data_IF_100305871887
#
_entry.id   IF_100305871887
#
_cell.length_a   1.000
_cell.length_b   1.000
_cell.length_c   1.000
_cell.angle_alpha   90.00
_cell.angle_beta   90.00
_cell.angle_gamma   90.00
#
_symmetry.space_group_name_H-M   'P 1'
#
loop_
_entity.id
_entity.type
_entity.pdbx_description
1 polymer ?
#
# COMPACT_ATOMS: atom_id res chain seq x y z
N UNK A 1 23.24 21.41 19.04
CA UNK A 1 24.60 21.42 18.29
C UNK A 1 23.91 21.45 17.14
N UNK A 2 23.89 22.56 16.01
CA UNK A 2 23.12 21.89 14.90
C UNK A 2 24.10 21.75 13.60
N UNK A 3 23.73 20.03 13.06
CA UNK A 3 24.69 20.09 12.39
C UNK A 3 24.30 20.77 10.80
N UNK A 4 25.50 21.47 10.22
CA UNK A 4 24.75 21.88 9.38
C UNK A 4 25.05 21.37 8.18
N UNK A 5 23.80 20.72 7.88
CA UNK A 5 23.99 20.01 6.21
C UNK A 5 24.29 20.17 5.33
N UNK A 6 25.75 19.61 4.57
CA UNK A 6 26.66 20.25 3.36
C UNK A 6 25.79 20.67 2.51
N UNK A 7 26.03 22.08 2.28
CA UNK A 7 25.59 22.48 0.91
C UNK A 7 25.70 21.44 0.28
N UNK A 8 24.71 21.24 -1.13
CA UNK A 8 24.95 20.22 -2.24
C UNK A 8 25.57 21.42 -3.40
N UNK A 9 26.65 21.00 -3.88
CA UNK A 9 27.80 21.02 -4.80
C UNK A 9 26.42 21.10 -6.08
N UNK A 10 27.64 21.73 -7.54
CA UNK A 10 26.90 21.83 -8.59
C UNK A 10 26.37 20.26 -9.46
N UNK A 11 27.31 19.53 -8.75
CA UNK A 11 27.49 17.66 -9.62
C UNK A 11 26.69 17.27 -8.87
N UNK A 12 26.51 17.21 -7.60
CA UNK A 12 25.23 16.60 -7.17
C UNK A 12 23.81 17.13 -7.10
N UNK A 13 23.69 18.62 -7.44
CA UNK A 13 22.53 18.95 -8.14
C UNK A 13 22.15 18.29 -9.69
N UNK A 14 22.78 18.34 -10.88
CA UNK A 14 23.24 17.49 -11.47
C UNK A 14 22.72 16.25 -11.85
N UNK A 15 23.40 15.52 -10.92
CA UNK A 15 23.25 14.23 -10.00
C UNK A 15 21.88 13.77 -10.21
N UNK A 16 21.05 14.76 -8.98
CA UNK A 16 19.89 14.74 -8.40
C UNK A 16 19.06 14.63 -9.61
N UNK A 17 19.08 15.87 -10.56
CA UNK A 17 18.61 16.14 -11.73
C UNK A 17 18.64 14.83 -12.52
N UNK A 18 19.66 14.13 -12.98
CA UNK A 18 19.58 13.01 -13.71
C UNK A 18 18.91 11.48 -12.83
N UNK A 19 18.89 11.48 -11.32
CA UNK A 19 18.54 10.18 -11.13
C UNK A 19 16.99 10.75 -10.68
N UNK A 20 16.27 11.84 -10.94
CA UNK A 20 14.58 12.22 -11.18
C UNK A 20 14.41 12.48 -11.94
N UNK A 21 15.02 12.20 -13.37
CA UNK A 21 14.75 12.15 -14.88
C UNK A 21 14.40 10.65 -15.30
N UNK A 22 15.46 9.69 -14.57
CA UNK A 22 15.43 8.88 -15.19
C UNK A 22 13.76 7.74 -13.66
N UNK A 23 13.65 8.02 -13.00
CA UNK A 23 12.59 7.56 -11.79
C UNK A 23 11.55 8.35 -12.22
N UNK A 24 11.24 9.59 -13.03
CA UNK A 24 10.04 10.20 -13.90
C UNK A 24 9.92 9.38 -14.80
N UNK A 25 10.60 8.78 -15.71
CA UNK A 25 10.39 8.13 -17.32
C UNK A 25 9.43 6.45 -16.18
N UNK A 26 10.05 6.32 -15.88
CA UNK A 26 9.99 4.85 -15.06
C UNK A 26 8.31 4.79 -14.44
N UNK A 27 8.50 6.04 -13.52
CA UNK A 27 6.78 6.30 -13.20
C UNK A 27 5.91 6.37 -14.36
N UNK A 28 6.09 7.28 -15.38
CA UNK A 28 5.40 7.69 -16.51
C UNK A 28 5.20 6.25 -17.27
N UNK A 29 5.65 5.40 -16.97
CA UNK A 29 6.05 4.27 -17.70
C UNK A 29 4.60 3.18 -17.08
N UNK A 30 4.98 2.97 -15.69
CA UNK A 30 3.87 2.64 -14.78
C UNK A 30 2.92 3.44 -14.92
N UNK A 31 2.74 4.64 -14.67
CA UNK A 31 1.27 4.85 -15.45
C UNK A 31 0.53 5.19 -16.37
N UNK A 32 0.98 4.32 -17.55
CA UNK A 32 0.37 4.77 -18.53
C UNK A 32 0.17 2.81 -18.76
N UNK A 33 0.92 2.11 -18.03
CA UNK A 33 0.27 0.70 -18.47
C UNK A 33 -0.72 1.02 -17.43
N UNK A 34 -0.77 1.26 -15.73
CA UNK A 34 -2.10 1.45 -15.17
C UNK A 34 -3.09 2.03 -15.94
N UNK A 35 -3.20 3.19 -16.63
CA UNK A 35 -3.89 4.05 -17.50
C UNK A 35 -4.91 2.69 -18.20
N UNK A 36 -4.31 2.37 -18.87
CA UNK A 36 -4.77 1.12 -19.79
C UNK A 36 -5.35 -0.41 -19.41
N UNK A 37 -4.77 -0.29 -17.95
CA UNK A 37 -6.06 -1.46 -17.63
C UNK A 37 -6.83 -0.74 -16.66
N UNK A 38 -6.92 0.30 -16.46
CA UNK A 38 -7.74 1.05 -15.47
C UNK A 38 -8.81 1.19 -16.50
N UNK A 39 -8.67 1.26 -17.91
CA UNK A 39 -9.27 2.07 -19.11
C UNK A 39 -10.05 0.63 -19.18
N UNK A 40 -9.61 -0.39 -19.65
CA UNK A 40 -10.19 -2.00 -19.88
C UNK A 40 -11.19 -2.14 -18.94
N UNK A 41 -10.70 -2.43 -17.77
CA UNK A 41 -11.45 -2.52 -16.68
C UNK A 41 -12.95 -1.65 -16.36
N UNK A 42 -12.91 -0.13 -16.81
CA UNK A 42 -13.86 0.47 -17.10
C UNK A 42 -14.80 0.03 -18.01
N UNK A 43 -14.85 -0.08 -19.63
CA UNK A 43 -14.99 -0.30 -20.05
C UNK A 43 -15.88 -1.67 -20.41
N UNK A 44 -15.16 -2.88 -19.57
CA UNK A 44 -16.10 -4.04 -18.73
C UNK A 44 -17.17 -3.34 -18.37
N UNK A 45 -16.60 -2.87 -16.89
CA UNK A 45 -17.95 -2.20 -15.83
C UNK A 45 -19.21 -1.69 -16.87
N UNK A 46 -18.57 -0.79 -17.89
CA UNK A 46 -19.63 0.25 -18.66
C UNK A 46 -20.65 -1.16 -19.44
N UNK A 47 -19.98 -2.22 -19.70
CA UNK A 47 -20.64 -2.61 -20.86
C UNK A 47 -21.60 -3.89 -19.74
N UNK A 48 -21.31 -3.90 -18.56
CA UNK A 48 -22.10 -5.27 -17.66
C UNK A 48 -23.05 -4.17 -16.87
N UNK A 49 -22.57 -3.44 -16.95
CA UNK A 49 -23.80 -2.50 -15.34
C UNK A 49 -23.58 -1.19 -15.95
N UNK A 50 -23.74 -0.96 -17.06
CA UNK A 50 -23.40 0.71 -17.13
C UNK A 50 -22.57 1.86 -16.23
N UNK A 51 -22.26 1.57 -15.19
CA UNK A 51 -21.50 1.97 -14.34
C UNK A 51 -19.94 3.08 -15.25
N UNK A 52 -20.12 4.26 -14.93
CA UNK A 52 -19.32 5.33 -15.62
C UNK A 52 -18.42 6.02 -14.90
N UNK A 53 -18.31 5.53 -13.43
CA UNK A 53 -17.46 6.02 -12.25
C UNK A 53 -17.08 5.50 -11.17
N UNK A 54 -15.79 5.16 -10.85
CA UNK A 54 -15.44 4.17 -9.97
C UNK A 54 -14.35 5.43 -8.78
N UNK A 55 -14.82 5.23 -7.82
CA UNK A 55 -14.24 5.98 -6.50
C UNK A 55 -12.66 5.37 -6.09
N UNK A 56 -11.62 5.92 -5.97
CA UNK A 56 -10.55 5.75 -6.08
C UNK A 56 -10.43 6.05 -4.18
N UNK A 57 -9.77 5.32 -3.65
CA UNK A 57 -10.00 4.66 -2.31
C UNK A 57 -8.26 4.50 -1.68
N UNK A 58 -8.02 4.84 -1.01
CA UNK A 58 -6.45 4.33 -0.34
C UNK A 58 -6.66 2.99 0.82
N UNK A 59 -5.60 2.69 0.92
CA UNK A 59 -5.61 1.50 2.07
C UNK A 59 -6.36 1.95 3.63
N UNK A 60 -7.70 1.52 4.01
CA UNK A 60 -8.32 2.33 5.03
C UNK A 60 -9.52 3.05 4.41
N UNK A 61 -9.73 3.11 3.13
CA UNK A 61 -11.00 3.00 3.11
C UNK A 61 -11.59 4.84 2.39
N UNK A 62 -10.46 5.48 2.55
CA UNK A 62 -10.07 6.92 2.56
C UNK A 62 -10.17 7.32 0.80
N UNK A 63 -10.86 8.25 0.29
CA UNK A 63 -11.53 8.87 -0.91
C UNK A 63 -10.65 9.75 -1.38
N UNK A 64 -9.61 9.30 -2.15
CA UNK A 64 -8.72 10.21 -2.86
C UNK A 64 -9.14 11.09 -3.97
N UNK A 65 -10.35 10.42 -4.81
CA UNK A 65 -10.68 10.62 -6.40
C UNK A 65 -11.34 9.62 -6.66
N UNK A 66 -11.62 9.90 -7.81
CA UNK A 66 -12.38 8.90 -8.80
C UNK A 66 -12.26 9.06 -10.15
N UNK A 67 -12.24 7.63 -10.98
CA UNK A 67 -11.66 7.66 -12.27
C UNK A 67 -13.32 7.11 -13.28
N UNK A 68 -13.48 8.45 -13.71
CA UNK A 68 -14.53 8.57 -14.92
C UNK A 68 -14.64 8.62 -15.91
N UNK A 69 -15.32 6.99 -16.82
CA UNK A 69 -15.57 7.16 -18.29
C UNK A 69 -15.73 8.60 -18.70
N UNK A 70 -14.82 9.05 -19.36
CA UNK A 70 -15.28 9.97 -20.74
C UNK A 70 -15.42 9.97 -21.83
N UNK A 71 -16.49 10.60 -23.55
CA UNK A 71 -16.50 10.03 -24.57
C UNK A 71 -17.23 8.69 -24.34
N UNK A 72 -17.39 8.41 -25.83
CA UNK A 72 -17.83 6.81 -26.15
C UNK A 72 -19.22 6.69 -26.36
N UNK A 73 -19.88 7.57 -26.03
CA UNK A 73 -21.31 8.39 -26.00
C UNK A 73 -21.75 8.14 -27.82
N UNK A 74 -21.99 7.27 -28.12
CA UNK A 74 -22.62 7.42 -29.39
C UNK A 74 -23.58 8.66 -29.98
N UNK A 75 -22.90 9.50 -30.93
CA UNK A 75 -23.70 10.55 -31.39
C UNK A 75 -24.13 10.06 -32.95
N UNK A 76 -25.13 10.32 -33.75
CA UNK A 76 -25.48 10.30 -34.82
C UNK A 76 -24.46 11.57 -35.78
N UNK A 77 -23.54 11.05 -36.42
CA UNK A 77 -23.08 11.67 -37.78
C UNK A 77 -23.37 11.69 -39.27
N UNK A 78 -23.59 13.13 -39.56
CA UNK A 78 -23.33 12.67 -41.31
C UNK A 78 -22.13 11.86 -41.86
N UNK A 79 -22.27 10.73 -42.43
CA UNK A 79 -21.35 10.19 -43.02
C UNK A 79 -21.47 10.65 -44.44
N UNK A 80 -22.26 10.88 -45.01
CA UNK A 80 -22.86 11.16 -46.59
C UNK A 80 -23.17 12.51 -46.45
N UNK A 81 -22.77 13.68 -46.65
CA UNK A 81 -23.75 15.16 -46.63
C UNK A 81 -24.22 15.24 -48.00
N UNK A 82 -24.36 14.88 -49.12
CA UNK A 82 -24.34 15.24 -50.01
C UNK A 82 -26.00 13.97 -49.96
N UNK A 83 -25.66 12.93 -49.78
CA UNK A 83 -27.05 11.89 -49.51
C UNK A 83 -27.97 12.63 -48.80
N UNK A 84 -27.87 13.02 -47.27
CA UNK A 84 -28.33 13.49 -46.61
C UNK A 84 -28.82 14.82 -47.28
N UNK A 85 -28.33 15.73 -47.54
CA UNK A 85 -28.93 16.83 -47.92
C UNK A 85 -29.71 16.66 -49.06
N UNK A 86 -29.52 15.80 -50.16
CA UNK A 86 -30.87 15.48 -50.73
C UNK A 86 -32.24 15.31 -50.30
N UNK A 87 -32.15 13.66 -49.34
CA UNK A 87 -32.94 13.67 -48.18
C UNK A 87 -33.87 14.97 -47.85
N UNK A 88 -32.83 15.96 -46.87
CA UNK A 88 -33.48 16.68 -46.39
C UNK A 88 -34.32 17.76 -47.68
N UNK A 89 -34.04 18.29 -48.73
CA UNK A 89 -34.30 18.78 -49.90
C UNK A 89 -35.97 18.14 -50.39
N UNK A 90 -36.08 16.90 -50.09
CA UNK A 90 -36.91 16.32 -51.24
C UNK A 90 -38.32 16.05 -50.08
N UNK A 91 -38.08 16.11 -48.62
CA UNK A 91 -38.57 15.59 -47.02
C UNK A 91 -38.67 17.01 -46.60
N UNK A 92 -38.15 17.82 -46.56
CA UNK A 92 -38.03 19.49 -45.86
C UNK A 92 -37.67 20.09 -46.55
N UNK A 93 -38.42 20.54 -47.57
CA UNK A 93 -37.90 21.52 -48.57
C UNK A 93 -37.82 22.99 -47.94
N UNK A 94 -38.49 23.08 -46.74
CA UNK A 94 -38.32 24.75 -45.91
C UNK A 94 -37.06 24.77 -45.05
N UNK A 95 -36.48 23.87 -44.69
CA UNK A 95 -35.01 23.17 -44.14
C UNK A 95 -34.14 23.45 -44.86
N UNK A 96 -34.27 23.46 -46.36
CA UNK A 96 -32.91 23.19 -47.35
C UNK A 96 -32.74 24.85 -47.93
N UNK A 97 -31.66 25.43 -47.97
CA UNK A 97 -30.92 26.58 -48.26
C UNK A 97 -30.13 26.89 -49.45
N UNK A 98 -30.92 27.29 -50.59
CA UNK A 98 -29.74 27.29 -51.34
C UNK A 98 -29.23 28.65 -51.46
N UNK A 99 -27.84 28.72 -51.14
CA UNK A 99 -26.79 30.07 -51.10
C UNK A 99 -26.37 30.07 -52.46
N UNK A 100 -26.65 31.40 -53.67
CA UNK A 100 -26.08 32.11 -54.47
C UNK A 100 -24.60 32.52 -54.41
N UNK A 101 -23.55 32.26 -54.17
CA UNK A 101 -22.18 32.89 -54.07
C UNK A 101 -21.57 33.12 -55.35
N UNK A 102 -20.83 34.19 -56.03
CA UNK A 102 -20.71 34.26 -56.91
C UNK A 102 -19.75 33.18 -57.76
N UNK A 103 -20.20 32.67 -58.46
CA UNK A 103 -19.66 31.86 -59.33
C UNK A 103 -19.90 30.03 -58.39
N UNK A 104 -20.73 30.24 -57.38
CA UNK A 104 -21.05 29.13 -56.76
C UNK A 104 -21.94 28.91 -56.21
N UNK A 105 -23.12 27.85 -56.92
CA UNK A 105 -24.51 27.88 -55.89
C UNK A 105 -24.17 26.45 -55.14
N UNK A 106 -23.92 26.72 -53.72
CA UNK A 106 -24.22 26.18 -52.77
C UNK A 106 -25.51 25.83 -52.30
N UNK A 107 -26.02 24.49 -51.53
CA UNK A 107 -27.07 23.81 -51.47
C UNK A 107 -26.35 23.65 -49.60
N UNK A 108 -27.10 23.53 -48.78
CA UNK A 108 -26.68 23.56 -47.32
C UNK A 108 -27.96 23.24 -46.88
N UNK A 109 -27.95 22.36 -45.26
CA UNK A 109 -28.72 22.50 -44.34
C UNK A 109 -29.01 23.79 -43.38
N UNK A 110 -30.30 24.07 -43.46
CA UNK A 110 -29.93 24.97 -41.76
C UNK A 110 -29.71 24.58 -40.93
N UNK A 111 -27.67 25.39 -40.07
CA UNK A 111 -27.44 24.13 -39.17
C UNK A 111 -28.35 24.34 -37.79
N UNK A 112 -29.07 25.04 -37.50
CA UNK A 112 -30.00 24.76 -36.17
C UNK A 112 -30.87 23.59 -36.31
N UNK A 113 -31.35 23.70 -37.13
CA UNK A 113 -32.39 22.13 -37.85
C UNK A 113 -31.39 21.17 -37.98
N UNK A 114 -30.44 20.85 -38.66
CA UNK A 114 -29.44 19.80 -38.80
C UNK A 114 -29.12 19.32 -37.25
N UNK A 115 -28.60 20.24 -36.50
CA UNK A 115 -28.46 19.79 -35.28
C UNK A 115 -29.22 19.37 -34.10
N UNK A 116 -30.38 19.55 -33.98
CA UNK A 116 -31.91 19.40 -33.63
C UNK A 116 -31.81 17.90 -33.93
N UNK A 117 -31.88 17.72 -35.28
CA UNK A 117 -32.07 16.11 -36.12
C UNK A 117 -31.19 15.12 -36.05
N UNK A 118 -29.76 15.44 -35.54
CA UNK A 118 -29.08 14.62 -35.10
C UNK A 118 -28.92 14.46 -33.39
N UNK A 119 -29.91 15.60 -32.86
CA UNK A 119 -29.85 15.41 -31.36
C UNK A 119 -31.01 14.55 -31.02
N UNK A 120 -31.92 14.34 -31.86
CA UNK A 120 -32.80 13.76 -31.55
C UNK A 120 -32.76 12.44 -31.91
N UNK A 121 -32.04 11.75 -33.17
CA UNK A 121 -31.80 10.43 -33.78
C UNK A 121 -30.40 10.34 -32.56
N UNK A 122 -29.92 10.96 -31.99
CA UNK A 122 -28.73 10.46 -31.04
C UNK A 122 -29.75 10.25 -29.67
N UNK A 123 -30.48 10.58 -29.38
CA UNK A 123 -31.54 10.52 -28.42
C UNK A 123 -32.16 9.24 -27.94
N UNK A 124 -32.55 8.89 -29.72
CA UNK A 124 -33.18 7.56 -30.16
C UNK A 124 -32.37 6.39 -30.50
N UNK A 125 -31.25 6.78 -30.35
CA UNK A 125 -29.92 5.88 -30.34
C UNK A 125 -30.10 5.00 -31.89
N UNK A 126 -30.80 5.74 -32.69
CA UNK A 126 -31.23 4.97 -34.54
C UNK A 126 -30.95 6.34 -34.84
N UNK A 127 -30.40 5.94 -36.86
CA UNK A 127 -30.29 6.63 -37.70
C UNK A 127 -32.06 6.73 -38.13
N UNK A 128 -32.52 7.59 -37.38
CA UNK A 128 -34.46 7.58 -37.36
C UNK A 128 -34.75 9.05 -36.91
N UNK A 129 -35.27 9.27 -37.62
CA UNK A 129 -36.15 10.84 -37.35
C UNK A 129 -37.40 11.45 -37.43
N UNK A 130 -37.97 11.74 -36.29
CA UNK A 130 -39.37 11.56 -36.20
C UNK A 130 -39.88 13.38 -36.62
N UNK A 131 -40.86 13.59 -37.14
CA UNK A 131 -41.21 14.69 -37.72
C UNK A 131 -42.14 15.18 -36.39
N UNK A 132 -42.11 15.68 -35.93
CA UNK A 132 -43.03 16.58 -34.81
C UNK A 132 -44.31 17.35 -35.36
N UNK A 133 -44.31 17.88 -36.46
CA UNK A 133 -45.58 17.96 -37.38
C UNK A 133 -46.42 16.84 -37.81
N UNK A 134 -45.80 15.81 -38.81
CA UNK A 134 -46.48 14.79 -38.79
C UNK A 134 -46.63 13.18 -38.20
N UNK A 135 -45.71 13.54 -37.37
CA UNK A 135 -45.92 12.47 -36.63
C UNK A 135 -44.98 10.86 -36.83
N UNK A 136 -44.33 11.50 -38.13
CA UNK A 136 -43.88 10.40 -39.44
C UNK A 136 -42.81 10.27 -38.72
N UNK A 137 -42.30 8.85 -38.76
CA UNK A 137 -41.07 8.54 -37.92
C UNK A 137 -40.08 8.37 -40.47
N UNK A 138 -39.14 8.76 -40.34
CA UNK A 138 -38.05 8.88 -41.86
C UNK A 138 -36.67 7.88 -40.99
N UNK A 139 -36.40 6.80 -41.82
CA UNK A 139 -34.91 6.40 -42.12
C UNK A 139 -34.13 7.73 -42.95
N UNK A 140 -33.14 7.88 -41.89
CA UNK A 140 -32.25 9.64 -42.61
C UNK A 140 -30.86 9.07 -43.17
N UNK A 141 -30.88 9.11 -44.45
CA UNK A 141 -30.15 8.45 -45.57
C UNK A 141 -28.51 9.41 -45.32
N UNK A 142 -27.73 8.89 -44.79
CA UNK A 142 -26.19 9.46 -44.56
C UNK A 142 -25.96 9.90 -43.55
N UNK A 143 -26.51 9.48 -42.52
CA UNK A 143 -26.35 9.27 -41.15
C UNK A 143 -26.28 7.93 -40.54
N UNK A 144 -25.00 8.32 -39.64
CA UNK A 144 -24.79 6.62 -38.90
C UNK A 144 -24.37 7.07 -37.36
N UNK A 145 -24.89 6.57 -36.47
CA UNK A 145 -24.30 6.03 -35.04
C UNK A 145 -22.86 6.10 -34.69
N UNK A 146 -22.46 6.83 -34.85
CA UNK A 146 -20.92 6.41 -34.42
C UNK A 146 -20.74 7.11 -32.67
N UNK A 147 -19.38 6.19 -32.48
CA UNK A 147 -18.54 6.84 -31.74
C UNK A 147 -18.17 8.68 -31.52
N UNK A 148 -18.54 9.06 -30.58
CA UNK A 148 -18.71 11.06 -31.18
C UNK A 148 -17.12 11.26 -30.44
N UNK A 149 -16.05 10.40 -29.69
CA UNK A 149 -15.13 10.65 -29.15
C UNK A 149 -14.65 9.02 -29.17
N UNK A 150 -12.89 8.97 -28.90
CA UNK A 150 -12.59 7.29 -28.60
C UNK A 150 -13.06 7.34 -27.00
N UNK A 151 -13.68 6.72 -26.56
CA UNK A 151 -13.38 6.14 -24.89
C UNK A 151 -12.09 6.72 -24.13
N UNK A 152 -12.14 7.34 -23.32
CA UNK A 152 -11.24 7.93 -22.73
C UNK A 152 -11.35 7.72 -21.05
N UNK A 153 -10.31 8.14 -19.82
CA UNK A 153 -10.32 8.41 -18.86
C UNK A 153 -10.13 9.62 -18.47
N UNK A 154 -10.88 10.23 -17.49
CA UNK A 154 -10.66 11.02 -16.75
C UNK A 154 -10.42 10.35 -15.09
N UNK A 155 -8.98 11.19 -13.94
CA UNK A 155 -9.17 11.06 -13.18
C UNK A 155 -9.57 12.21 -12.57
N UNK A 156 -10.15 12.42 -11.38
CA UNK A 156 -10.49 13.51 -10.88
C UNK A 156 -10.27 13.61 -9.31
N UNK A 157 -9.10 13.91 -8.46
CA UNK A 157 -9.00 14.38 -7.17
C UNK A 157 -9.88 15.02 -6.38
N UNK A 158 -10.04 14.59 -5.10
CA UNK A 158 -11.26 15.27 -4.11
C UNK A 158 -10.18 16.20 -3.70
N UNK A 159 -11.28 17.47 -3.51
CA UNK A 159 -10.87 18.76 -3.41
C UNK A 159 -10.67 19.36 -1.76
N UNK A 160 -9.93 20.14 -0.95
CA UNK A 160 -10.40 19.89 0.12
C UNK A 160 -11.64 20.68 0.70
N UNK A 161 -11.84 20.48 1.82
CA UNK A 161 -13.58 20.30 1.98
C UNK A 161 -13.19 20.82 3.48
N UNK A 162 -14.33 21.35 4.69
CA UNK A 162 -14.68 21.34 6.21
C UNK A 162 -13.97 19.83 6.33
N UNK A 163 -14.35 19.18 5.78
CA UNK A 163 -14.51 17.14 6.38
C UNK A 163 -13.14 16.80 6.14
N UNK A 164 -12.03 17.29 5.17
CA UNK A 164 -10.55 16.92 4.81
C UNK A 164 -10.18 18.19 4.25
N UNK A 165 -9.82 18.63 5.01
CA UNK A 165 -8.33 20.10 5.06
C UNK A 165 -7.24 19.23 3.96
N UNK A 166 -7.10 18.47 3.08
CA UNK A 166 -6.19 17.68 2.46
C UNK A 166 -6.73 17.26 0.90
N UNK A 167 -6.47 17.87 0.04
CA UNK A 167 -7.00 17.18 -1.04
C UNK A 167 -6.43 16.18 -1.10
N UNK A 168 -6.86 15.34 -2.49
CA UNK A 168 -6.86 14.08 -3.17
C UNK A 168 -5.37 13.73 -3.05
N UNK A 169 -4.27 14.87 -3.74
CA UNK A 169 -3.27 14.52 -4.51
C UNK A 169 -2.36 14.67 -2.88
N UNK A 170 -2.58 15.68 -1.96
CA UNK A 170 -2.20 15.66 -0.33
C UNK A 170 -2.07 14.30 0.15
N UNK A 171 -3.59 13.70 0.15
CA UNK A 171 -3.71 12.67 0.76
C UNK A 171 -2.74 10.94 0.49
N UNK A 172 -2.70 11.12 -1.16
CA UNK A 172 -1.89 10.48 -1.68
C UNK A 172 -0.37 10.84 -1.25
N UNK A 173 0.29 11.91 -1.72
CA UNK A 173 1.37 12.16 -1.10
C UNK A 173 2.08 11.71 0.59
N UNK A 174 1.11 11.60 1.66
CA UNK A 174 1.27 11.38 2.76
C UNK A 174 0.65 9.78 2.64
N UNK A 175 0.01 9.40 2.02
CA UNK A 175 -0.07 7.64 2.01
C UNK A 175 1.31 6.72 1.42
N UNK A 176 1.97 7.96 0.12
CA UNK A 176 3.17 7.64 0.11
C UNK A 176 4.35 7.58 1.08
N UNK A 177 4.01 8.54 2.01
CA UNK A 177 5.21 8.79 2.75
C UNK A 177 5.36 8.09 3.91
N UNK A 178 4.39 7.29 4.06
CA UNK A 178 3.86 6.47 5.20
C UNK A 178 4.10 5.27 4.74
N UNK A 179 4.21 4.70 3.79
CA UNK A 179 4.74 3.59 2.78
C UNK A 179 3.04 2.80 2.87
N UNK A 180 1.82 3.46 3.08
CA UNK A 180 1.01 2.87 3.16
C UNK A 180 0.26 1.93 1.82
N UNK A 181 1.14 2.92 0.43
CA UNK A 181 0.73 2.71 -0.62
C UNK A 181 1.97 1.54 -1.11
N UNK A 182 2.67 1.18 -0.79
CA UNK A 182 4.03 -0.15 -1.23
C UNK A 182 2.99 -0.93 -1.96
N UNK A 183 2.16 -1.75 -1.44
CA UNK A 183 1.15 -2.69 -2.13
C UNK A 183 0.89 -1.84 -3.35
N UNK A 184 0.70 -0.98 -3.84
CA UNK A 184 0.25 -0.43 -5.14
C UNK A 184 0.96 0.51 -5.66
N UNK A 185 2.26 0.79 -5.49
CA UNK A 185 3.18 1.86 -5.89
C UNK A 185 4.63 0.29 -6.46
N UNK A 186 5.24 1.28 -7.86
CA UNK A 186 6.34 0.48 -8.09
C UNK A 186 7.41 0.09 -7.09
N UNK A 187 7.91 -1.25 -7.44
CA UNK A 187 8.29 -1.98 -6.21
C UNK A 187 9.94 -0.72 -6.16
N UNK A 188 10.18 -0.52 -7.27
CA UNK A 188 11.57 0.29 -7.64
C UNK A 188 11.32 1.79 -6.42
N UNK A 189 10.24 2.18 -6.23
CA UNK A 189 10.04 3.87 -5.82
C UNK A 189 9.06 3.23 -4.45
N UNK A 190 9.14 2.18 -3.86
CA UNK A 190 9.06 2.06 -2.47
C UNK A 190 10.31 2.51 -2.14
N UNK A 191 9.69 3.18 -0.83
CA UNK A 191 10.89 3.63 0.25
C UNK A 191 11.18 2.51 0.71
N UNK A 192 12.52 2.32 -0.22
CA UNK A 192 13.74 1.35 0.53
C UNK A 192 13.45 1.14 1.68
N UNK A 193 12.95 0.09 2.58
CA UNK A 193 12.59 -0.42 3.64
C UNK A 193 14.21 -0.03 4.23
N UNK A 194 14.39 0.85 4.68
CA UNK A 194 15.88 1.06 5.50
C UNK A 194 16.84 -0.62 6.43
N UNK A 195 17.83 -0.98 5.56
CA UNK A 195 17.62 -2.36 6.12
C UNK A 195 18.52 -1.66 7.61
N UNK A 196 17.83 -2.13 8.65
CA UNK A 196 17.52 -2.14 9.91
C UNK A 196 19.37 -2.00 10.17
N UNK A 197 19.80 -0.72 10.70
CA UNK A 197 21.49 -0.97 10.73
C UNK A 197 22.42 -2.13 11.24
N UNK A 198 22.56 -2.77 10.45
CA UNK A 198 22.60 -3.83 11.00
C UNK A 198 24.71 -3.56 11.66
N UNK A 199 24.87 -3.95 13.23
CA UNK A 199 25.87 -3.32 13.49
C UNK A 199 26.59 -5.07 14.13
N UNK A 200 27.81 -4.99 13.79
CA UNK A 200 28.57 -6.27 14.49
C UNK A 200 28.77 -5.96 15.40
N UNK A 201 28.63 -7.42 16.54
CA UNK A 201 28.57 -7.06 17.74
C UNK A 201 30.13 -7.39 18.20
N UNK A 202 30.92 -6.11 18.94
CA UNK A 202 32.15 -6.09 19.13
C UNK A 202 33.24 -7.19 19.96
N UNK A 203 31.84 -7.98 20.91
CA UNK A 203 32.10 -9.44 21.35
C UNK A 203 32.30 -10.91 20.51
N UNK A 204 30.98 -10.96 19.64
CA UNK A 204 31.35 -12.13 19.01
C UNK A 204 31.06 -11.89 17.24
N UNK A 205 31.16 -10.60 16.87
CA UNK A 205 31.02 -10.49 15.03
C UNK A 205 29.69 -10.79 14.63
N UNK A 206 29.31 -10.91 15.42
CA UNK A 206 27.47 -11.18 14.72
C UNK A 206 27.16 -10.18 14.17
N UNK A 207 26.37 -9.82 13.34
CA UNK A 207 25.33 -8.74 12.72
C UNK A 207 24.02 -8.98 13.48
N UNK A 208 23.74 -7.27 14.19
CA UNK A 208 22.45 -7.43 15.06
C UNK A 208 21.84 -5.93 15.16
N UNK A 209 20.31 -6.12 15.30
CA UNK A 209 19.72 -5.01 14.73
C UNK A 209 19.84 -3.73 16.01
N UNK A 210 20.17 -2.70 15.83
CA UNK A 210 20.03 -1.75 16.79
C UNK A 210 19.30 -1.41 17.81
N UNK A 211 20.10 -1.53 18.87
CA UNK A 211 19.42 -1.23 19.99
C UNK A 211 18.72 -2.28 21.15
N UNK A 212 19.03 -3.25 20.25
CA UNK A 212 18.61 -4.90 20.83
C UNK A 212 19.69 -5.19 21.35
N UNK A 213 19.50 -6.40 22.06
CA UNK A 213 21.22 -6.95 22.84
C UNK A 213 21.38 -8.08 21.76
N UNK A 214 22.51 -8.50 21.29
CA UNK A 214 23.40 -9.50 20.22
C UNK A 214 22.45 -10.67 21.25
N UNK A 215 21.85 -11.75 19.93
CA UNK A 215 20.72 -12.39 20.33
C UNK A 215 22.23 -13.76 20.35
N UNK A 216 23.46 -13.52 19.87
CA UNK A 216 24.05 -14.87 19.64
C UNK A 216 25.16 -14.39 21.11
N UNK A 217 25.52 -13.25 21.73
CA UNK A 217 25.59 -13.21 23.00
C UNK A 217 24.95 -13.64 23.75
N UNK A 218 23.79 -13.28 24.35
CA UNK A 218 22.39 -13.73 24.76
C UNK A 218 22.05 -15.18 24.62
N UNK A 219 22.23 -15.84 23.72
CA UNK A 219 22.03 -16.84 23.58
C UNK A 219 23.35 -17.87 24.07
N UNK A 220 24.73 -17.51 24.32
CA UNK A 220 25.77 -17.70 24.79
C UNK A 220 25.31 -17.64 26.20
N UNK A 221 25.21 -16.52 27.06
CA UNK A 221 24.91 -16.34 28.33
C UNK A 221 24.09 -17.15 28.98
N UNK A 222 23.11 -17.25 28.29
CA UNK A 222 22.17 -18.57 28.23
C UNK A 222 22.61 -20.10 28.33
N UNK A 223 23.13 -20.58 27.66
CA UNK A 223 23.78 -21.79 27.59
C UNK A 223 24.46 -22.07 28.66
N UNK A 224 25.74 -21.20 28.67
CA UNK A 224 26.69 -21.20 29.95
C UNK A 224 26.32 -20.68 31.30
N UNK A 225 24.56 -20.28 31.38
CA UNK A 225 24.10 -20.57 32.65
C UNK A 225 23.43 -21.85 32.88
N UNK A 226 22.65 -22.66 31.74
CA UNK A 226 21.97 -23.76 31.72
C UNK A 226 22.97 -25.23 31.59
N UNK A 227 23.95 -24.38 31.70
CA UNK A 227 25.11 -25.82 31.73
C UNK A 227 26.13 -25.47 32.35
N UNK A 228 25.99 -24.58 33.51
CA UNK A 228 27.13 -24.40 34.16
C UNK A 228 26.60 -25.16 35.27
N UNK A 229 27.76 -26.25 35.79
CA UNK A 229 27.22 -27.53 36.45
C UNK A 229 26.75 -27.25 37.78
N UNK A 230 25.39 -27.47 38.44
CA UNK A 230 24.86 -26.60 39.19
C UNK A 230 25.55 -27.63 40.19
N UNK A 231 25.79 -25.99 41.26
CA UNK A 231 27.41 -25.99 42.09
C UNK A 231 26.57 -27.30 43.27
N UNK A 232 27.35 -28.05 43.60
CA UNK A 232 27.28 -29.24 43.93
C UNK A 232 27.20 -28.70 45.42
N UNK A 233 26.24 -28.80 46.20
CA UNK A 233 26.43 -28.06 47.97
C UNK A 233 28.07 -29.03 48.21
N UNK A 234 28.67 -28.51 48.72
CA UNK A 234 29.87 -28.71 49.52
C UNK A 234 30.11 -29.34 50.48
N UNK A 235 30.47 -30.48 50.13
CA UNK A 235 30.11 -31.62 51.14
C UNK A 235 30.43 -31.34 52.17
N UNK A 236 29.65 -31.84 53.30
CA UNK A 236 30.17 -31.01 54.89
C UNK A 236 31.66 -31.55 55.11
N UNK A 237 32.41 -31.06 55.30
CA UNK A 237 33.97 -31.71 56.13
C UNK A 237 33.82 -31.67 57.24
N UNK A 238 34.01 -33.12 57.28
CA UNK A 238 33.17 -33.58 58.36
C UNK A 238 35.03 -33.98 59.69
N UNK A 239 35.26 -32.40 59.74
CA UNK A 239 36.82 -32.05 60.99
C UNK A 239 36.97 -33.28 62.14
N UNK A 240 37.59 -34.20 61.94
CA UNK A 240 37.52 -35.10 63.43
C UNK A 240 38.91 -34.29 63.86
N UNK A 241 38.33 -33.47 65.24
CA UNK A 241 39.16 -32.62 66.28
C UNK A 241 38.68 -33.33 67.33
N UNK A 242 39.37 -34.33 68.04
CA UNK A 242 39.36 -34.64 69.43
C UNK A 242 39.76 -33.55 70.30
N UNK A 243 38.64 -32.79 71.25
CA UNK A 243 38.73 -32.27 72.25
C UNK A 243 39.49 -32.95 73.61
N UNK A 244 40.59 -32.57 74.59
CA UNK A 244 41.31 -33.47 75.65
C UNK A 244 40.19 -33.42 76.49
N UNK A 245 39.24 -32.92 76.67
CA UNK A 245 38.16 -33.21 78.33
C UNK A 245 36.88 -32.75 77.35
N UNK A 246 36.19 -33.83 77.59
CA UNK A 246 34.56 -33.23 77.70
C UNK A 246 33.86 -34.11 78.64
N UNK A 247 32.81 -33.08 79.21
CA UNK A 247 31.54 -33.81 80.15
C UNK A 247 30.24 -34.15 79.47
N UNK A 248 30.54 -35.55 79.09
CA UNK A 248 29.72 -36.94 79.01
C UNK A 248 28.16 -36.76 78.14
N UNK A 249 27.92 -35.42 77.88
CA UNK A 249 26.61 -35.01 77.29
C UNK A 249 26.26 -34.85 76.12
N UNK A 250 25.77 -35.71 75.09
CA UNK A 250 25.52 -35.17 73.21
C UNK A 250 24.16 -34.76 73.24
N UNK A 251 24.72 -33.06 73.24
CA UNK A 251 23.16 -32.26 72.70
C UNK A 251 22.45 -32.45 72.03
N UNK A 252 22.62 -33.54 70.77
CA UNK A 252 21.44 -33.58 70.16
C UNK A 252 20.43 -34.89 70.72
N UNK A 253 20.75 -35.60 71.43
CA UNK A 253 20.17 -36.50 72.07
C UNK A 253 19.80 -36.78 73.52
N UNK A 254 20.69 -35.39 74.31
CA UNK A 254 20.86 -35.81 75.68
C UNK A 254 21.37 -37.56 76.64
N UNK A 255 21.89 -37.95 75.78
CA UNK A 255 22.73 -39.51 76.10
C UNK A 255 23.91 -39.43 76.83
N UNK A 256 24.35 -40.24 77.27
CA UNK A 256 25.25 -40.39 77.93
C UNK A 256 26.40 -40.81 76.90
N UNK A 257 27.54 -40.10 76.62
CA UNK A 257 29.10 -40.68 75.83
C UNK A 257 29.74 -41.03 76.38
N UNK A 258 30.26 -43.06 76.18
CA UNK A 258 30.49 -43.45 76.94
C UNK A 258 32.44 -43.55 76.68
N UNK A 259 33.36 -43.58 77.28
CA UNK A 259 34.78 -43.61 77.11
C UNK A 259 35.05 -45.02 75.88
N UNK A 260 35.11 -44.43 74.75
CA UNK A 260 34.77 -45.35 73.66
C UNK A 260 34.24 -45.19 72.12
N UNK A 261 33.32 -44.02 72.17
CA UNK A 261 32.54 -43.56 70.93
C UNK A 261 33.37 -42.87 69.95
N UNK A 262 33.06 -43.38 68.72
CA UNK A 262 33.55 -41.73 68.14
C UNK A 262 32.20 -40.89 67.55
N UNK A 263 33.40 -39.96 68.00
CA UNK A 263 32.59 -38.02 67.92
C UNK A 263 32.33 -37.79 66.63
N UNK A 264 31.31 -37.36 66.08
CA UNK A 264 31.37 -36.64 64.47
C UNK A 264 31.09 -34.95 65.00
N UNK A 265 31.14 -34.10 64.09
CA UNK A 265 31.28 -32.70 64.32
C UNK A 265 30.16 -32.90 63.28
N UNK A 266 29.08 -31.77 62.95
CA UNK A 266 28.06 -31.33 62.14
C UNK A 266 28.61 -30.11 62.57
N UNK A 267 28.03 -29.14 61.66
CA UNK A 267 27.93 -27.68 61.80
C UNK A 267 28.75 -27.34 62.99
N UNK A 268 29.94 -27.56 63.04
CA UNK A 268 30.48 -26.78 64.79
C UNK A 268 29.78 -27.59 66.22
N UNK A 269 28.64 -28.51 66.10
CA UNK A 269 28.33 -29.22 67.51
C UNK A 269 28.57 -30.80 67.62
N UNK A 270 28.83 -30.89 68.79
CA UNK A 270 28.96 -32.49 68.75
C UNK A 270 27.64 -33.40 68.45
N UNK A 271 27.51 -34.03 67.85
CA UNK A 271 26.63 -35.41 67.77
C UNK A 271 27.65 -37.03 67.91
N UNK A 272 26.56 -37.59 68.49
CA UNK A 272 26.74 -38.92 68.80
C UNK A 272 26.64 -39.77 67.42
N UNK A 273 27.03 -40.99 67.05
CA UNK A 273 27.23 -41.25 65.35
C UNK A 273 25.73 -42.11 65.39
N UNK A 274 25.27 -42.53 65.92
CA UNK A 274 23.88 -42.71 65.91
C UNK A 274 23.09 -41.82 65.40
N UNK A 275 23.36 -39.97 65.84
CA UNK A 275 22.46 -39.24 64.96
C UNK A 275 23.24 -38.55 64.15
N UNK A 276 24.39 -38.41 63.75
CA UNK A 276 24.80 -38.26 62.65
C UNK A 276 24.59 -38.87 60.93
N UNK A 277 24.16 -40.35 61.25
CA UNK A 277 23.54 -40.77 60.40
C UNK A 277 22.09 -40.57 59.81
N UNK A 278 21.65 -39.97 60.64
CA UNK A 278 19.90 -39.50 60.77
C UNK A 278 19.78 -38.32 59.96
N UNK A 279 20.60 -37.11 59.80
CA UNK A 279 20.72 -36.39 59.41
C UNK A 279 21.39 -35.96 58.24
N UNK A 280 22.18 -36.84 57.63
CA UNK A 280 22.71 -37.01 56.56
C UNK A 280 21.49 -37.49 55.20
#
# INVERSE_FOLDING_TARGET
>A
MSEQTPEPTFRDSVTRLAALGALFDEVKAAYRKARTEVQHHLNTQYKEAGTTKVDALLPGGTKVGSVSRTGGETAAQIVDPDTFTAWVRDTFPSEHVVEIVPMQVRTSVRPAWSDQALAAMTAAGTPRYVDEATGEVHDVPGVEIRPSAAAGLRMTYTRKSKNSPYDGRELVAEAWRTDDLAAHVLPVLAPAAQPAAIQTCGACGAGYDYGQPCPTCEFKDRMATETAPTAAKPAPQVSRRFPAAFDGECKHCDGPIDEGDEIAYVDDEIACETCAEATA
#
